data_IF_997021627526
#
_entry.id   IF_997021627526
#
_cell.length_a   1.000
_cell.length_b   1.000
_cell.length_c   1.000
_cell.angle_alpha   90.00
_cell.angle_beta   90.00
_cell.angle_gamma   90.00
#
_symmetry.space_group_name_H-M   'P 1'
#
loop_
_entity.id
_entity.type
_entity.pdbx_description
1 polymer ?
#
# COMPACT_ATOMS: atom_id res chain seq x y z
N UNK A 1 -8.24 4.13 -26.94
CA UNK A 1 -9.04 4.55 -25.30
C UNK A 1 -7.98 5.05 -24.30
N UNK A 2 -8.45 5.82 -23.50
CA UNK A 2 -7.72 6.68 -22.34
C UNK A 2 -8.22 6.06 -21.24
N UNK A 3 -8.79 5.08 -20.74
CA UNK A 3 -9.68 4.21 -19.83
C UNK A 3 -9.09 3.39 -18.66
N UNK A 4 -8.03 2.77 -19.25
CA UNK A 4 -7.07 1.95 -18.47
C UNK A 4 -5.99 2.64 -18.05
N UNK A 5 -5.65 4.02 -18.34
CA UNK A 5 -4.74 5.05 -17.38
C UNK A 5 -4.89 4.86 -16.09
N UNK A 6 -6.42 5.53 -15.66
CA UNK A 6 -7.12 5.77 -14.46
C UNK A 6 -6.37 5.46 -13.57
N UNK A 7 -6.04 4.13 -13.19
CA UNK A 7 -5.85 3.20 -12.09
C UNK A 7 -3.91 3.98 -11.46
N UNK A 8 -3.20 4.13 -13.23
CA UNK A 8 -1.93 4.95 -12.82
C UNK A 8 -1.80 6.25 -12.77
N UNK A 9 -2.09 6.85 -13.33
CA UNK A 9 -2.85 8.33 -13.33
C UNK A 9 -3.83 9.18 -11.85
N UNK A 10 -4.26 8.05 -11.29
CA UNK A 10 -4.61 7.78 -9.58
C UNK A 10 -3.66 8.31 -9.00
N UNK A 11 -2.89 6.79 -8.88
CA UNK A 11 -1.72 6.64 -8.14
C UNK A 11 -0.71 7.61 -8.16
N UNK A 12 -0.18 8.64 -10.00
CA UNK A 12 0.59 9.23 -9.62
C UNK A 12 0.33 10.80 -9.23
N UNK A 13 -1.46 10.87 -8.86
CA UNK A 13 -1.53 12.43 -8.74
C UNK A 13 -1.74 12.11 -6.84
N UNK A 14 -2.06 10.70 -6.45
CA UNK A 14 -1.99 10.51 -4.34
C UNK A 14 -1.08 11.06 -4.64
N UNK A 15 0.24 10.40 -4.89
CA UNK A 15 1.76 10.25 -4.60
C UNK A 15 2.21 11.46 -4.49
N UNK A 16 2.18 12.51 -5.40
CA UNK A 16 2.02 14.08 -5.55
C UNK A 16 1.99 14.80 -4.71
N UNK A 17 0.46 14.52 -4.49
CA UNK A 17 -0.45 15.22 -3.19
C UNK A 17 0.74 14.95 -1.85
N UNK A 18 0.36 13.70 -1.59
CA UNK A 18 1.51 13.30 -0.50
C UNK A 18 2.71 13.89 -0.26
N UNK A 19 3.62 13.87 -1.51
CA UNK A 19 4.65 14.41 -1.45
C UNK A 19 4.42 16.22 -1.16
N UNK A 20 3.59 17.06 -1.56
CA UNK A 20 3.48 18.63 -1.05
C UNK A 20 2.88 18.09 0.22
N UNK A 21 2.19 17.44 0.73
CA UNK A 21 1.59 17.77 1.95
C UNK A 21 3.13 17.62 3.24
N UNK A 22 3.78 16.78 2.82
CA UNK A 22 5.14 16.64 3.67
C UNK A 22 6.03 17.75 3.42
N UNK A 23 5.96 18.55 2.74
CA UNK A 23 6.23 19.77 2.47
C UNK A 23 8.15 19.36 1.77
N UNK A 24 7.57 17.98 0.96
CA UNK A 24 9.11 17.45 0.39
C UNK A 24 9.77 16.42 1.82
N UNK A 25 10.72 15.70 0.99
CA UNK A 25 11.23 14.74 1.78
C UNK A 25 13.01 15.02 1.90
N UNK A 26 13.43 15.19 3.17
CA UNK A 26 15.28 15.84 2.85
C UNK A 26 16.03 14.34 2.44
N UNK A 27 15.46 13.01 3.21
CA UNK A 27 16.21 11.96 2.84
C UNK A 27 15.32 11.08 2.05
N UNK A 28 15.93 10.33 0.42
CA UNK A 28 15.46 9.75 0.19
C UNK A 28 15.11 8.16 0.92
N UNK A 29 15.62 8.18 1.71
CA UNK A 29 15.30 6.76 2.36
C UNK A 29 13.75 7.39 2.97
N UNK A 30 13.95 8.16 3.22
CA UNK A 30 12.61 8.69 3.93
C UNK A 30 11.21 8.49 3.04
N UNK A 31 11.71 9.44 2.16
CA UNK A 31 10.72 9.35 0.94
C UNK A 31 10.28 7.80 0.41
N UNK A 32 11.73 6.96 -0.04
CA UNK A 32 11.55 5.58 0.05
C UNK A 32 10.01 4.75 0.58
N UNK A 33 10.35 4.79 1.74
CA UNK A 33 9.29 4.32 3.13
C UNK A 33 8.52 5.08 3.02
N UNK A 34 7.60 6.02 2.98
CA UNK A 34 7.11 6.99 2.93
C UNK A 34 6.03 6.51 2.49
N UNK A 35 6.79 6.60 0.62
CA UNK A 35 5.91 6.38 -0.74
C UNK A 35 5.17 4.77 -0.74
N UNK A 36 6.18 3.82 -0.60
CA UNK A 36 5.89 2.27 -0.25
C UNK A 36 4.86 2.31 0.57
N UNK A 37 5.37 2.76 1.89
CA UNK A 37 4.10 2.84 2.68
C UNK A 37 2.67 3.07 2.20
N UNK A 38 2.83 4.34 1.98
CA UNK A 38 1.56 4.95 1.17
C UNK A 38 0.83 3.92 0.03
N UNK A 39 1.54 3.41 -1.09
CA UNK A 39 1.13 2.60 -1.79
C UNK A 39 0.41 1.48 -1.55
N UNK A 40 1.21 0.63 -0.58
CA UNK A 40 0.72 -0.44 0.31
C UNK A 40 -0.26 -0.35 0.57
N UNK A 41 -0.88 0.90 1.65
CA UNK A 41 -1.93 0.69 2.44
C UNK A 41 -3.57 1.16 1.72
N UNK A 42 -3.08 2.44 0.34
CA UNK A 42 -4.17 2.19 -0.79
C UNK A 42 -3.97 1.09 -1.75
N UNK A 43 -3.42 -0.08 -1.95
CA UNK A 43 -3.71 -1.30 -2.43
C UNK A 43 -3.96 -1.97 -1.80
N UNK A 44 -4.34 -2.20 -0.63
CA UNK A 44 -4.94 -2.90 0.97
C UNK A 44 -6.76 -2.56 0.76
N UNK A 45 -6.40 -1.07 0.49
CA UNK A 45 -8.09 -0.50 0.99
C UNK A 45 -8.69 -0.74 -0.53
N UNK A 46 -7.97 -0.30 -1.55
CA UNK A 46 -8.53 -1.04 -2.63
C UNK A 46 -9.09 -2.73 -2.79
N UNK A 47 -8.63 -3.76 -2.08
CA UNK A 47 -8.80 -5.24 -2.11
C UNK A 47 -7.51 -5.32 -3.30
N UNK A 48 -6.57 -4.59 -3.81
CA UNK A 48 -5.84 -5.39 -4.53
C UNK A 48 -4.89 -6.27 -4.52
N UNK A 49 -4.84 -6.68 -3.24
CA UNK A 49 -4.22 -7.83 -2.56
C UNK A 49 -4.85 -8.65 -2.43
N UNK A 50 -6.23 -8.98 -2.81
CA UNK A 50 -7.02 -10.05 -3.28
C UNK A 50 -6.84 -10.97 -4.00
N UNK A 51 -6.11 -10.44 -5.20
CA UNK A 51 -5.36 -11.63 -6.37
C UNK A 51 -4.47 -12.47 -5.77
N UNK A 52 -3.56 -12.03 -4.39
CA UNK A 52 -3.10 -12.65 -3.77
C UNK A 52 -2.86 -13.28 -2.60
N UNK A 53 -4.05 -13.50 -2.19
CA UNK A 53 -4.89 -13.98 -1.21
C UNK A 53 -5.96 -15.09 -1.36
N UNK A 54 -4.66 -16.35 -1.67
CA UNK A 54 -5.21 -17.76 -2.58
C UNK A 54 -6.08 -18.25 -2.14
N UNK A 55 -7.71 -17.98 -1.70
CA UNK A 55 -8.32 -19.13 -1.07
C UNK A 55 -9.23 -18.16 -1.37
N UNK A 56 -10.68 -19.22 -1.31
CA UNK A 56 -12.32 -19.35 -1.29
C UNK A 56 -12.83 -18.64 0.00
N UNK A 57 -12.09 -19.17 1.13
CA UNK A 57 -12.64 -19.06 2.06
C UNK A 57 -12.73 -17.68 2.62
N UNK A 58 -13.95 -16.89 2.85
CA UNK A 58 -14.47 -15.91 3.69
C UNK A 58 -13.43 -15.53 5.24
N UNK A 59 -13.39 -16.45 5.94
CA UNK A 59 -12.79 -16.58 7.38
C UNK A 59 -11.56 -16.39 7.47
N UNK A 60 -10.69 -17.06 6.07
CA UNK A 60 -9.48 -17.26 6.08
C UNK A 60 -8.57 -15.98 5.86
N UNK A 61 -9.59 -15.31 4.61
CA UNK A 61 -9.41 -13.76 4.35
C UNK A 61 -8.89 -13.09 5.13
N UNK A 62 -9.59 -12.80 5.83
CA UNK A 62 -9.58 -11.65 7.03
C UNK A 62 -8.01 -11.83 7.66
N UNK A 63 -7.83 -13.11 8.30
CA UNK A 63 -6.53 -13.63 8.98
C UNK A 63 -5.32 -13.71 7.98
N UNK A 64 -5.69 -14.03 7.00
CA UNK A 64 -4.44 -13.77 5.91
C UNK A 64 -3.68 -11.95 5.38
N UNK A 65 -5.17 -11.59 5.04
CA UNK A 65 -4.94 -10.20 5.02
C UNK A 65 -4.13 -10.06 6.16
N UNK A 66 -4.73 -10.05 7.72
CA UNK A 66 -3.48 -9.38 8.64
C UNK A 66 -2.28 -9.70 8.86
N UNK A 67 -1.61 -11.20 8.49
CA UNK A 67 -1.10 -11.58 8.61
C UNK A 67 0.19 -11.20 7.65
N UNK A 68 -0.49 -11.03 5.89
CA UNK A 68 0.21 -9.98 5.09
C UNK A 68 0.28 -9.07 5.31
N UNK A 69 -0.46 -8.28 6.23
CA UNK A 69 -0.31 -6.62 6.46
C UNK A 69 0.58 -6.61 7.24
N UNK A 70 1.13 -7.65 8.17
CA UNK A 70 2.00 -7.12 9.31
C UNK A 70 3.22 -7.87 9.01
N UNK A 71 3.46 -8.32 7.81
CA UNK A 71 4.82 -9.26 6.99
C UNK A 71 5.33 -8.04 6.29
N UNK A 72 4.31 -7.40 5.40
CA UNK A 72 4.74 -6.27 4.53
C UNK A 72 4.95 -4.94 5.58
N UNK A 73 4.51 -4.81 6.38
CA UNK A 73 4.47 -3.21 7.06
C UNK A 73 5.41 -3.59 8.39
N UNK A 74 6.24 -5.12 8.29
CA UNK A 74 6.88 -5.30 9.38
C UNK A 74 6.86 -5.39 10.94
N UNK A 75 4.94 -5.17 11.24
CA UNK A 75 4.27 -3.95 11.87
C UNK A 75 4.66 -5.41 13.57
N UNK A 76 4.60 -6.69 13.40
CA UNK A 76 5.27 -7.21 14.10
C UNK A 76 6.94 -7.41 14.96
N UNK A 77 7.50 -6.93 14.09
CA UNK A 77 9.28 -7.08 14.30
C UNK A 77 9.57 -5.81 15.38
N UNK A 78 8.75 -4.68 15.61
CA UNK A 78 8.77 -3.53 16.39
C UNK A 78 8.46 -3.78 17.77
N UNK A 79 8.19 -4.58 18.05
CA UNK A 79 7.66 -5.57 19.66
C UNK A 79 8.17 -6.30 19.83
N UNK A 80 9.64 -7.12 19.35
CA UNK A 80 10.13 -7.95 20.02
C UNK A 80 11.56 -7.66 20.72
#
# INVERSE_FOLDING_TARGET
MKYLNNGIESNHSSTKNLIEATGGFKMQKQAWSAIQDFVGIRMLNKGQFDCWLCRDEPKSRVQERSAFVNEFFYIFGIYA
#
